data_IF_809424556533
#
_entry.id   IF_809424556533
#
_cell.length_a   1.000
_cell.length_b   1.000
_cell.length_c   1.000
_cell.angle_alpha   90.00
_cell.angle_beta   90.00
_cell.angle_gamma   90.00
#
_symmetry.space_group_name_H-M   'P 1'
#
loop_
_entity.id
_entity.type
_entity.pdbx_description
1 polymer ?
#
# COMPACT_ATOMS: atom_id res chain seq x y z
N UNK A 1 -25.43 -23.88 -30.41
CA UNK A 1 -26.28 -24.14 -29.10
C UNK A 1 -25.01 -24.42 -27.81
N UNK A 2 -23.93 -24.38 -28.04
CA UNK A 2 -22.90 -25.23 -27.05
C UNK A 2 -22.06 -24.19 -26.10
N UNK A 3 -22.23 -23.28 -26.60
CA UNK A 3 -21.74 -22.05 -25.66
C UNK A 3 -22.41 -21.78 -23.96
N UNK A 4 -23.44 -21.51 -24.41
CA UNK A 4 -24.82 -21.47 -23.24
C UNK A 4 -24.24 -22.84 -22.47
N UNK A 5 -24.25 -23.62 -22.97
CA UNK A 5 -24.02 -25.04 -21.93
C UNK A 5 -22.65 -25.12 -21.86
N UNK A 6 -21.25 -24.73 -22.08
CA UNK A 6 -20.17 -24.58 -21.48
C UNK A 6 -19.95 -23.66 -20.60
N UNK A 7 -20.80 -22.57 -20.73
CA UNK A 7 -20.94 -21.37 -19.54
C UNK A 7 -21.97 -21.79 -18.34
N UNK A 8 -22.86 -22.60 -18.58
CA UNK A 8 -23.80 -23.18 -17.47
C UNK A 8 -23.02 -24.23 -16.72
N UNK A 9 -22.29 -25.25 -17.18
CA UNK A 9 -21.43 -26.09 -16.92
C UNK A 9 -19.92 -26.11 -16.13
N UNK A 10 -19.23 -24.62 -16.59
CA UNK A 10 -18.26 -24.14 -15.74
C UNK A 10 -19.20 -23.68 -14.58
N UNK A 11 -19.88 -22.71 -15.01
CA UNK A 11 -20.72 -22.54 -13.45
C UNK A 11 -21.28 -23.05 -12.65
N UNK A 12 -21.64 -24.45 -13.04
CA UNK A 12 -22.01 -25.75 -12.19
C UNK A 12 -21.00 -26.15 -11.35
N UNK A 13 -19.72 -26.49 -11.58
CA UNK A 13 -18.80 -26.99 -11.74
C UNK A 13 -17.89 -26.34 -10.60
N UNK A 14 -18.30 -24.91 -10.75
CA UNK A 14 -17.45 -23.81 -9.53
C UNK A 14 -18.48 -24.05 -8.68
N UNK A 15 -19.33 -24.08 -8.47
CA UNK A 15 -20.14 -23.41 -7.46
C UNK A 15 -19.92 -24.80 -6.55
N UNK A 16 -19.93 -25.83 -7.29
CA UNK A 16 -19.31 -27.79 -6.07
C UNK A 16 -18.14 -27.28 -5.91
N UNK A 17 -17.17 -26.75 -6.44
CA UNK A 17 -16.18 -26.54 -5.82
C UNK A 17 -16.09 -25.72 -4.86
N UNK A 18 -16.44 -24.34 -4.86
CA UNK A 18 -16.26 -23.68 -4.17
C UNK A 18 -17.36 -24.07 -2.68
N UNK A 19 -18.22 -24.35 -2.96
CA UNK A 19 -19.10 -24.81 -1.26
C UNK A 19 -18.25 -26.34 -0.82
N UNK A 20 -17.62 -26.89 -1.85
CA UNK A 20 -16.70 -27.67 -0.74
C UNK A 20 -15.54 -27.41 -0.16
N UNK A 21 -14.93 -26.23 -0.79
CA UNK A 21 -13.72 -25.49 -0.41
C UNK A 21 -14.23 -24.91 1.45
N UNK A 22 -15.90 -24.23 1.26
CA UNK A 22 -16.14 -23.97 2.56
C UNK A 22 -16.50 -24.78 3.42
N UNK A 23 -17.48 -25.87 2.97
CA UNK A 23 -17.64 -27.23 3.89
C UNK A 23 -16.02 -27.60 4.64
N UNK A 24 -15.07 -27.67 4.35
CA UNK A 24 -13.56 -27.81 4.64
C UNK A 24 -13.16 -26.94 5.31
N UNK A 25 -13.19 -25.69 5.17
CA UNK A 25 -13.29 -24.41 6.50
C UNK A 25 -14.18 -24.72 7.43
N UNK A 26 -15.31 -25.15 7.33
CA UNK A 26 -16.68 -25.16 8.82
C UNK A 26 -15.46 -26.20 9.25
N UNK A 27 -15.34 -27.28 8.81
CA UNK A 27 -14.36 -28.78 9.44
C UNK A 27 -13.31 -28.16 10.09
N UNK A 28 -12.57 -27.59 9.77
CA UNK A 28 -11.08 -27.08 10.43
C UNK A 28 -11.51 -26.07 11.40
N UNK A 29 -13.03 -25.24 11.66
CA UNK A 29 -13.39 -24.36 12.77
C UNK A 29 -13.97 -25.00 13.49
N UNK A 30 -14.85 -25.87 13.06
CA UNK A 30 -15.28 -27.01 14.51
C UNK A 30 -14.32 -28.16 15.37
N UNK A 31 -13.70 -28.65 13.95
CA UNK A 31 -12.68 -29.45 14.29
C UNK A 31 -11.13 -29.50 15.14
N UNK A 32 -10.71 -30.06 15.12
CA UNK A 32 -9.21 -30.52 15.89
C UNK A 32 -8.04 -29.99 15.24
N UNK A 33 -8.02 -29.48 13.76
CA UNK A 33 -7.09 -29.67 13.19
C UNK A 33 -6.47 -27.58 12.32
N UNK A 34 -5.83 -27.55 12.81
CA UNK A 34 -5.30 -26.22 12.80
C UNK A 34 -4.87 -25.95 11.15
N UNK A 35 -5.28 -26.52 10.38
CA UNK A 35 -4.35 -26.71 8.69
C UNK A 35 -5.89 -27.12 7.64
N UNK A 36 -5.73 -25.88 7.20
CA UNK A 36 -6.37 -26.04 5.87
C UNK A 36 -5.70 -27.06 5.03
N UNK A 37 -6.48 -27.58 4.39
CA UNK A 37 -6.54 -28.81 3.45
C UNK A 37 -5.48 -28.14 2.26
N UNK A 38 -4.17 -27.95 1.68
CA UNK A 38 -3.16 -27.42 1.21
C UNK A 38 -3.81 -27.82 -0.75
N UNK A 39 -4.14 -28.79 -0.51
CA UNK A 39 -4.65 -29.76 -1.91
C UNK A 39 -5.64 -28.73 -2.40
N UNK A 40 -6.61 -27.64 -2.23
CA UNK A 40 -7.05 -27.25 -2.69
C UNK A 40 -7.02 -25.50 -3.16
N UNK A 41 -5.43 -25.75 -3.03
CA UNK A 41 -4.52 -24.35 -3.51
C UNK A 41 -3.52 -25.12 -4.40
N UNK A 42 -3.09 -26.11 -4.86
CA UNK A 42 -1.45 -26.93 -5.01
C UNK A 42 -1.58 -26.71 -6.54
N UNK A 43 -2.90 -26.53 -7.49
CA UNK A 43 -2.95 -26.60 -8.94
C UNK A 43 -3.33 -25.30 -9.23
N UNK A 44 -3.50 -24.73 -8.67
CA UNK A 44 -4.07 -22.92 -8.57
C UNK A 44 -2.40 -21.50 -8.79
N UNK A 45 -2.70 -20.76 -9.79
CA UNK A 45 -1.71 -20.19 -9.64
C UNK A 45 -1.73 -18.84 -8.65
N UNK A 46 -0.44 -18.09 -8.47
CA UNK A 46 -0.84 -17.08 -7.10
C UNK A 46 -1.54 -16.55 -7.27
N UNK A 47 -2.51 -15.49 -8.42
CA UNK A 47 -3.61 -14.72 -8.45
C UNK A 47 -4.86 -15.55 -7.75
N UNK A 48 -5.08 -16.73 -8.71
CA UNK A 48 -6.14 -18.16 -8.46
C UNK A 48 -5.88 -18.60 -6.84
N UNK A 49 -5.00 -18.40 -6.14
CA UNK A 49 -4.69 -18.50 -4.86
C UNK A 49 -5.28 -17.98 -3.74
N UNK A 50 -4.91 -16.21 -4.04
CA UNK A 50 -5.18 -15.25 -3.61
C UNK A 50 -6.99 -15.14 -3.67
N UNK A 51 -7.52 -15.33 -5.00
CA UNK A 51 -8.88 -15.15 -5.09
C UNK A 51 -9.81 -16.02 -3.87
N UNK A 52 -9.09 -17.62 -4.11
CA UNK A 52 -9.74 -18.34 -3.09
C UNK A 52 -9.47 -18.39 -1.72
N UNK A 53 -8.10 -17.62 -1.59
CA UNK A 53 -7.96 -17.55 0.09
C UNK A 53 -9.14 -16.44 0.45
N UNK A 54 -9.20 -15.06 -0.14
CA UNK A 54 -10.03 -14.31 0.04
C UNK A 54 -11.90 -14.65 0.31
N UNK A 55 -12.13 -15.12 -0.93
CA UNK A 55 -13.36 -15.99 -0.82
C UNK A 55 -13.59 -16.60 0.67
N UNK A 56 -12.82 -17.78 1.25
CA UNK A 56 -12.91 -18.41 2.10
C UNK A 56 -12.94 -17.26 3.66
N UNK A 57 -11.88 -16.45 3.67
CA UNK A 57 -11.97 -15.49 4.71
C UNK A 57 -13.24 -14.43 4.24
N UNK A 58 -13.93 -14.15 3.34
CA UNK A 58 -15.08 -13.47 3.06
C UNK A 58 -15.87 -14.37 3.78
N UNK A 59 -16.27 -15.27 3.43
CA UNK A 59 -16.68 -16.29 3.93
C UNK A 59 -17.53 -16.54 5.11
N UNK A 60 -16.41 -16.72 5.99
CA UNK A 60 -15.81 -16.59 7.48
C UNK A 60 -16.66 -15.76 7.95
N UNK A 61 -15.84 -14.39 7.61
CA UNK A 61 -16.55 -12.97 8.12
C UNK A 61 -17.88 -12.86 8.47
N UNK A 62 -18.53 -13.41 6.96
CA UNK A 62 -20.26 -13.00 6.79
C UNK A 62 -20.93 -13.88 7.39
N UNK A 63 -20.83 -15.27 7.45
CA UNK A 63 -21.47 -16.55 7.84
C UNK A 63 -21.22 -16.39 9.49
N UNK A 64 -20.44 -16.18 9.91
CA UNK A 64 -20.25 -16.61 11.53
C UNK A 64 -19.98 -15.23 12.10
N UNK A 65 -19.30 -14.35 12.20
CA UNK A 65 -19.44 -13.38 12.60
C UNK A 65 -20.45 -12.08 12.19
N UNK A 66 -21.38 -12.54 11.39
CA UNK A 66 -22.68 -11.61 10.62
C UNK A 66 -21.86 -9.72 10.31
N UNK A 67 -20.63 -9.91 10.46
CA UNK A 67 -20.27 -8.40 9.67
C UNK A 67 -20.44 -8.24 8.40
N UNK A 68 -20.54 -6.88 8.64
CA UNK A 68 -20.89 -5.76 7.38
C UNK A 68 -19.38 -5.81 6.87
N UNK A 69 -19.17 -5.20 5.73
CA UNK A 69 -17.75 -4.93 5.07
C UNK A 69 -17.76 -3.70 6.05
N UNK A 70 -18.40 -2.90 6.60
CA UNK A 70 -18.37 -1.50 7.73
C UNK A 70 -16.96 -2.33 8.82
N UNK A 71 -17.90 -3.17 9.32
CA UNK A 71 -17.67 -3.94 10.48
C UNK A 71 -16.51 -4.51 10.51
N UNK A 72 -16.04 -5.37 9.27
CA UNK A 72 -14.89 -5.61 8.80
C UNK A 72 -13.91 -4.57 8.42
N UNK A 73 -14.36 -3.65 8.12
CA UNK A 73 -13.04 -2.71 8.06
C UNK A 73 -12.83 -2.00 9.16
N UNK A 74 -13.64 -1.80 10.19
CA UNK A 74 -13.39 -1.42 11.83
C UNK A 74 -12.59 -2.07 12.60
N UNK A 75 -13.06 -3.33 12.64
CA UNK A 75 -12.70 -4.61 14.01
C UNK A 75 -12.16 -5.51 13.56
N UNK A 76 -12.15 -5.89 12.20
CA UNK A 76 -11.07 -6.98 11.72
C UNK A 76 -9.89 -6.42 12.39
N UNK A 77 -9.08 -7.58 13.11
CA UNK A 77 -7.54 -7.17 13.83
C UNK A 77 -7.10 -9.03 13.53
N UNK A 78 -5.26 -8.82 13.75
CA UNK A 78 -5.00 -9.99 13.55
C UNK A 78 -5.64 -11.18 14.40
N UNK A 79 -5.64 -10.59 15.97
CA UNK A 79 -6.54 -11.55 17.13
C UNK A 79 -7.94 -11.92 16.29
N UNK A 80 -8.32 -11.06 15.97
CA UNK A 80 -10.02 -11.98 14.80
C UNK A 80 -9.63 -12.98 13.86
N UNK A 81 -8.81 -12.90 13.27
CA UNK A 81 -8.63 -13.71 12.08
C UNK A 81 -7.21 -15.21 12.87
N UNK A 82 -6.60 -14.92 14.14
CA UNK A 82 -6.26 -16.03 14.78
C UNK A 82 -7.44 -16.98 15.56
N UNK A 83 -8.50 -16.49 15.75
CA UNK A 83 -9.63 -17.17 16.49
C UNK A 83 -10.71 -17.51 15.56
N UNK A 84 -10.54 -17.06 14.60
CA UNK A 84 -11.07 -17.78 13.62
C UNK A 84 -10.28 -18.93 12.83
N UNK A 85 -9.37 -19.12 13.04
CA UNK A 85 -7.90 -20.13 12.47
C UNK A 85 -8.03 -19.30 10.82
N UNK A 86 -7.95 -18.15 10.20
CA UNK A 86 -7.67 -18.05 9.40
C UNK A 86 -6.17 -17.04 9.00
N UNK A 87 -5.48 -17.37 9.90
CA UNK A 87 -4.02 -16.63 10.09
C UNK A 87 -3.16 -17.26 8.94
N UNK A 88 -3.30 -18.63 8.86
CA UNK A 88 -2.09 -19.12 7.90
C UNK A 88 -2.73 -19.07 6.71
N UNK A 89 -4.33 -19.30 6.30
CA UNK A 89 -4.30 -18.93 4.73
C UNK A 89 -4.22 -17.38 4.66
N UNK A 90 -4.12 -16.38 5.62
CA UNK A 90 -3.88 -14.84 5.14
C UNK A 90 -1.97 -14.63 4.54
N UNK A 91 -1.37 -15.35 6.03
CA UNK A 91 0.35 -15.96 5.75
C UNK A 91 0.80 -16.18 4.70
N UNK A 92 0.21 -17.13 4.24
CA UNK A 92 0.45 -18.11 2.78
C UNK A 92 0.06 -17.61 1.57
N UNK A 93 -0.90 -17.31 1.26
CA UNK A 93 -1.69 -17.06 -0.06
C UNK A 93 -2.54 -15.48 -0.52
N UNK A 94 -2.58 -14.19 0.90
CA UNK A 94 -2.72 -13.31 0.48
C UNK A 94 -0.73 -12.30 0.32
N UNK A 95 -1.08 -11.45 -0.70
CA UNK A 95 0.22 -11.10 -1.09
C UNK A 95 -0.12 -9.69 -0.38
N UNK A 96 0.57 -9.16 0.80
CA UNK A 96 0.83 -7.86 1.44
C UNK A 96 2.20 -7.15 0.44
N UNK A 97 2.00 -6.10 0.52
CA UNK A 97 2.78 -4.87 -0.35
C UNK A 97 3.56 -4.78 0.74
N UNK A 98 5.23 -4.18 0.59
CA UNK A 98 6.06 -4.02 1.22
C UNK A 98 5.17 -2.67 2.54
N UNK A 99 4.46 -1.62 2.16
CA UNK A 99 3.50 -0.81 3.09
C UNK A 99 3.06 -1.51 3.78
N UNK A 100 2.42 -2.72 3.98
CA UNK A 100 1.94 -3.11 4.75
C UNK A 100 2.00 -3.91 5.73
N UNK A 101 2.12 -4.54 7.04
CA UNK A 101 2.67 -6.10 7.39
C UNK A 101 1.19 -6.26 8.10
N UNK A 102 1.51 -7.58 8.12
CA UNK A 102 0.50 -8.68 8.74
C UNK A 102 0.31 -8.84 9.77
N UNK A 103 0.95 -7.58 10.83
CA UNK A 103 0.53 -7.75 12.33
C UNK A 103 -0.28 -7.06 12.95
N UNK A 104 -0.37 -5.80 12.53
CA UNK A 104 -1.94 -5.23 12.92
C UNK A 104 -1.85 -3.93 12.07
N UNK A 105 -1.24 -3.35 11.25
CA UNK A 105 -1.90 -1.93 10.44
C UNK A 105 -2.03 -2.19 9.28
N UNK A 106 -2.64 -3.92 8.51
CA UNK A 106 -3.00 -4.08 7.70
C UNK A 106 -4.35 -4.65 7.50
N UNK A 107 -5.20 -4.66 8.02
CA UNK A 107 -6.54 -5.01 8.18
C UNK A 107 -7.63 -4.35 7.22
N UNK A 108 -6.67 -2.83 6.96
CA UNK A 108 -7.28 -2.00 6.23
C UNK A 108 -7.05 -2.36 4.64
N UNK A 109 -6.22 -3.30 4.88
CA UNK A 109 -5.55 -3.83 3.13
C UNK A 109 -6.47 -4.84 2.76
N UNK A 110 -6.43 -5.90 3.48
CA UNK A 110 -6.77 -6.77 3.76
C UNK A 110 -8.54 -7.25 3.14
N UNK A 111 -9.21 -5.68 4.16
CA UNK A 111 -10.73 -4.79 4.04
C UNK A 111 -10.94 -4.50 2.39
N UNK A 112 -9.75 -3.94 1.89
CA UNK A 112 -9.60 -3.59 0.53
C UNK A 112 -9.61 -4.55 -0.23
N UNK A 113 -9.00 -5.63 -0.20
CA UNK A 113 -8.92 -7.17 -0.95
C UNK A 113 -10.37 -7.95 -1.06
N UNK A 114 -11.12 -7.36 0.42
CA UNK A 114 -11.90 -8.55 0.42
C UNK A 114 -12.74 -7.79 -0.51
N UNK A 115 -13.17 -6.32 -0.49
CA UNK A 115 -14.02 -5.24 -0.81
C UNK A 115 -13.85 -4.35 -1.52
N UNK A 116 -13.23 -4.41 -2.55
CA UNK A 116 -12.25 -3.22 -3.45
C UNK A 116 -13.43 -2.28 -4.44
N UNK A 117 -14.77 -2.87 -4.34
CA UNK A 117 -15.54 -1.82 -4.79
C UNK A 117 -16.30 -0.97 -4.13
N UNK A 118 -16.09 -1.25 -2.35
CA UNK A 118 -16.32 -0.60 -1.39
C UNK A 118 -15.27 0.19 -0.81
N UNK A 119 -14.08 -0.48 -0.85
CA UNK A 119 -13.12 0.43 -0.42
C UNK A 119 -11.99 0.73 -1.15
N UNK A 120 -11.33 1.99 -0.96
CA UNK A 120 -10.58 2.86 -2.04
C UNK A 120 -9.20 2.38 -1.13
N UNK A 121 -8.33 2.25 -1.35
CA UNK A 121 -6.75 2.15 -0.98
C UNK A 121 -6.23 3.91 -2.09
N UNK A 122 -6.01 4.83 -1.07
CA UNK A 122 -5.48 5.81 -2.44
C UNK A 122 -4.22 5.66 -2.31
N UNK A 123 -3.50 6.43 -3.10
CA UNK A 123 -1.71 6.51 -3.84
C UNK A 123 -1.09 7.06 -2.35
N UNK A 124 -1.90 7.79 -1.70
CA UNK A 124 -1.90 8.84 -0.48
C UNK A 124 -1.59 8.21 0.67
N UNK A 125 -2.93 7.19 1.03
CA UNK A 125 -2.61 6.15 2.34
C UNK A 125 -1.59 5.46 2.44
N UNK A 126 -1.30 4.57 1.31
CA UNK A 126 0.35 3.89 0.55
C UNK A 126 1.38 4.81 0.86
N UNK A 127 1.73 5.84 0.16
CA UNK A 127 2.84 6.46 0.39
C UNK A 127 2.78 6.84 2.00
N UNK A 128 1.75 7.18 2.91
CA UNK A 128 1.86 7.63 3.92
C UNK A 128 2.28 6.23 5.03
N UNK A 129 1.58 5.43 4.87
CA UNK A 129 1.70 4.21 5.52
C UNK A 129 3.44 3.51 5.16
N UNK A 130 3.56 3.99 4.18
CA UNK A 130 5.13 3.29 3.73
C UNK A 130 6.11 4.12 4.30
N UNK A 131 5.58 5.58 4.70
CA UNK A 131 7.03 6.53 4.99
C UNK A 131 6.67 6.32 6.79
N UNK A 132 6.03 6.04 6.67
CA UNK A 132 5.81 5.56 8.46
C UNK A 132 6.78 4.46 8.83
N UNK A 133 6.41 3.60 7.97
CA UNK A 133 7.25 2.15 8.45
C UNK A 133 9.20 2.48 7.96
N UNK A 134 9.31 3.38 6.99
CA UNK A 134 11.03 3.59 6.85
C UNK A 134 11.22 4.43 8.19
N UNK A 135 10.43 5.42 8.77
CA UNK A 135 11.00 6.02 9.61
C UNK A 135 10.93 5.58 11.33
N UNK A 136 9.63 5.12 11.13
CA UNK A 136 9.69 4.04 12.68
C UNK A 136 10.95 2.79 12.60
N UNK A 137 11.81 2.41 11.27
CA UNK A 137 12.89 1.57 11.52
C UNK A 137 11.84 -0.19 10.69
N UNK A 138 10.74 0.03 10.85
CA UNK A 138 10.28 -1.16 10.13
C UNK A 138 10.55 -1.41 8.95
N UNK A 139 10.92 -0.18 8.20
CA UNK A 139 11.63 -0.88 7.06
C UNK A 139 13.21 0.00 6.20
N UNK A 140 13.82 -0.71 5.99
CA UNK A 140 15.14 0.05 5.64
C UNK A 140 15.31 1.42 4.99
N UNK A 141 14.12 0.65 3.66
CA UNK A 141 14.48 1.56 2.38
C UNK A 141 12.73 1.77 1.59
N UNK A 142 12.72 2.97 0.97
CA UNK A 142 11.48 2.40 0.16
C UNK A 142 11.43 1.84 -0.87
N UNK A 143 10.27 0.93 -1.45
CA UNK A 143 10.99 0.43 -2.62
C UNK A 143 11.51 0.64 -4.11
N UNK A 144 12.17 0.17 -4.34
CA UNK A 144 12.94 0.69 -5.61
C UNK A 144 12.35 0.75 -6.56
N UNK A 145 11.07 -0.28 -6.51
CA UNK A 145 9.59 -0.64 -7.71
C UNK A 145 8.80 1.22 -7.94
N UNK A 146 8.94 1.61 -6.83
CA UNK A 146 8.20 3.06 -6.66
C UNK A 146 8.84 4.15 -7.23
N UNK A 147 10.20 4.34 -8.25
CA UNK A 147 10.44 5.38 -8.61
C UNK A 147 10.41 5.12 -9.93
N UNK A 148 9.52 5.13 -10.31
CA UNK A 148 9.38 4.73 -12.03
C UNK A 148 7.98 5.34 -12.79
N UNK A 149 8.79 6.16 -13.60
CA UNK A 149 7.46 6.95 -14.22
C UNK A 149 6.54 8.02 -13.72
N UNK A 150 5.33 8.31 -14.37
CA UNK A 150 4.40 9.45 -13.57
C UNK A 150 3.94 9.04 -12.39
N UNK A 151 3.82 7.75 -11.97
CA UNK A 151 3.58 6.91 -11.12
C UNK A 151 4.62 7.10 -9.39
N UNK A 152 6.07 7.69 -10.30
CA UNK A 152 6.71 7.62 -9.23
C UNK A 152 7.10 9.33 -8.97
N UNK A 153 6.87 9.86 -9.78
CA UNK A 153 6.29 11.18 -9.70
C UNK A 153 5.65 11.78 -8.80
N UNK A 154 4.49 10.92 -8.71
CA UNK A 154 2.78 11.56 -8.34
C UNK A 154 3.61 10.75 -6.49
N UNK A 155 4.07 9.33 -5.97
CA UNK A 155 4.30 9.10 -5.26
C UNK A 155 5.32 9.84 -4.42
N UNK A 156 6.32 10.18 -5.13
CA UNK A 156 7.47 11.64 -4.44
C UNK A 156 6.87 12.10 -3.95
N UNK A 157 5.78 13.19 -5.05
CA UNK A 157 5.24 14.62 -4.82
C UNK A 157 4.40 14.49 -3.21
N UNK A 158 3.80 12.88 -2.96
CA UNK A 158 3.00 12.84 -2.02
C UNK A 158 3.84 12.91 -0.99
N UNK A 159 5.02 11.90 -0.77
CA UNK A 159 5.98 11.57 0.33
C UNK A 159 6.64 12.69 0.61
N UNK A 160 6.95 13.70 -0.22
CA UNK A 160 8.10 15.15 -0.14
C UNK A 160 7.25 15.89 1.19
N UNK A 161 5.77 15.92 0.27
CA UNK A 161 4.69 16.91 1.19
C UNK A 161 4.60 16.55 2.18
N UNK A 162 4.31 14.96 2.94
CA UNK A 162 4.26 14.32 3.79
C UNK A 162 5.87 14.35 4.48
N UNK A 163 6.87 14.68 4.25
CA UNK A 163 8.10 15.02 4.93
C UNK A 163 7.75 16.55 5.20
N UNK A 164 7.84 17.22 4.66
CA UNK A 164 7.92 18.85 5.08
C UNK A 164 6.79 18.95 5.78
N UNK A 165 5.63 18.56 6.28
CA UNK A 165 4.50 18.35 7.16
C UNK A 165 5.13 18.21 8.78
N UNK A 166 6.68 16.99 8.31
CA UNK A 166 7.06 16.55 9.61
C UNK A 166 8.18 17.72 10.11
N UNK A 167 8.79 19.00 9.39
CA UNK A 167 9.60 19.87 9.84
C UNK A 167 8.84 20.76 10.64
N UNK A 168 10.34 21.42 11.35
CA UNK A 168 10.20 22.69 11.55
C UNK A 168 9.29 23.86 10.45
N UNK A 169 8.33 24.69 11.30
CA UNK A 169 7.15 25.23 10.38
C UNK A 169 8.09 26.42 9.76
N UNK A 170 8.34 26.23 8.83
CA UNK A 170 8.70 27.30 7.93
C UNK A 170 8.13 28.78 7.69
N UNK A 171 8.44 30.13 8.08
CA UNK A 171 8.29 31.35 8.69
C UNK A 171 6.89 31.64 7.64
N UNK A 172 7.60 31.52 6.38
CA UNK A 172 7.36 31.63 4.87
C UNK A 172 7.90 31.05 3.61
N UNK A 173 7.31 31.26 2.39
CA UNK A 173 7.27 30.83 1.38
C UNK A 173 8.92 30.63 0.60
N UNK A 174 9.58 31.74 0.89
CA UNK A 174 10.85 31.63 0.34
C UNK A 174 12.12 31.47 1.55
N UNK A 175 11.70 31.50 2.86
CA UNK A 175 12.22 30.77 3.63
C UNK A 175 12.48 29.20 3.00
N UNK A 176 11.80 28.44 3.02
CA UNK A 176 11.28 27.09 2.41
C UNK A 176 11.70 27.13 0.96
N UNK A 177 11.80 28.10 0.51
CA UNK A 177 12.78 27.78 -0.83
C UNK A 177 14.42 27.87 -0.70
N UNK A 178 14.85 29.03 0.22
CA UNK A 178 16.11 29.24 0.45
C UNK A 178 16.72 28.11 1.37
N UNK A 179 15.97 27.50 2.44
CA UNK A 179 16.64 25.70 2.90
C UNK A 179 16.42 24.50 1.91
N UNK A 180 15.85 24.40 0.49
CA UNK A 180 15.32 23.02 -0.08
C UNK A 180 16.82 23.64 -1.02
N UNK A 181 17.22 24.93 -1.60
CA UNK A 181 17.96 25.76 -2.16
C UNK A 181 19.45 25.14 -1.89
N UNK A 182 19.77 24.74 -0.40
CA UNK A 182 21.12 24.09 -0.11
C UNK A 182 21.21 23.33 0.28
N UNK A 183 22.44 22.94 1.26
CA UNK A 183 23.25 21.69 1.72
C UNK A 183 21.92 21.33 2.49
N UNK A 184 21.22 22.14 3.15
CA UNK A 184 19.78 21.81 4.18
C UNK A 184 18.85 21.35 3.31
N UNK A 185 18.44 21.32 2.52
CA UNK A 185 17.63 20.73 1.63
C UNK A 185 18.20 19.41 1.39
N UNK A 186 19.69 19.00 0.92
CA UNK A 186 19.74 17.77 0.34
C UNK A 186 19.55 16.80 1.85
N UNK A 187 20.42 17.46 3.27
CA UNK A 187 20.42 16.45 4.01
C UNK A 187 18.93 16.06 4.27
N UNK A 188 17.77 17.20 4.42
CA UNK A 188 16.86 16.79 4.51
C UNK A 188 16.32 15.92 3.90
N UNK A 189 16.27 15.82 2.66
CA UNK A 189 16.21 14.46 1.34
C UNK A 189 16.95 13.27 2.30
N UNK A 190 18.40 12.99 2.49
CA UNK A 190 18.63 12.51 2.85
C UNK A 190 18.18 11.83 3.92
N UNK A 191 18.16 12.46 5.47
CA UNK A 191 17.47 12.03 6.31
C UNK A 191 16.03 11.63 6.40
N UNK A 192 14.91 11.73 5.48
CA UNK A 192 13.79 11.05 5.02
C UNK A 192 13.69 10.02 3.63
N UNK A 193 14.96 10.11 3.19
CA UNK A 193 15.19 8.64 2.67
C UNK A 193 14.71 8.65 1.48
N UNK A 194 14.51 10.20 1.02
CA UNK A 194 14.34 10.95 -0.41
C UNK A 194 14.74 10.73 -1.28
N UNK A 195 15.98 10.88 -1.06
CA UNK A 195 16.89 11.48 -1.95
C UNK A 195 17.23 10.88 -3.21
N UNK A 196 16.73 9.36 -2.71
CA UNK A 196 17.59 8.60 -4.56
C UNK A 196 16.01 8.81 -5.11
N UNK A 197 15.14 9.16 -4.53
CA UNK A 197 13.75 9.54 -5.55
C UNK A 197 14.03 10.83 -6.24
N UNK A 198 14.76 11.91 -5.50
CA UNK A 198 14.89 13.07 -6.27
C UNK A 198 15.83 13.29 -7.34
N UNK A 199 17.05 12.56 -7.20
CA UNK A 199 18.28 12.20 -8.24
C UNK A 199 17.78 11.50 -9.75
N UNK A 200 16.84 10.49 -8.96
CA UNK A 200 16.10 9.84 -10.39
C UNK A 200 15.42 10.11 -11.23
N UNK A 201 14.32 10.85 -10.43
CA UNK A 201 13.34 11.80 -11.56
C UNK A 201 13.26 13.24 -11.57
N UNK A 202 14.24 13.35 -10.99
CA UNK A 202 14.59 15.15 -11.06
C UNK A 202 16.51 15.37 -11.51
N UNK A 203 16.71 16.16 -12.09
CA UNK A 203 18.43 16.66 -12.14
C UNK A 203 18.73 16.95 -11.23
N UNK A 204 17.96 17.63 -9.60
CA UNK A 204 18.75 17.83 -8.65
C UNK A 204 17.55 17.66 -7.40
N UNK A 205 17.84 17.82 -6.53
CA UNK A 205 16.99 17.70 -5.14
C UNK A 205 16.28 19.20 -5.35
N UNK A 206 16.32 20.73 -5.65
CA UNK A 206 16.07 21.53 -5.32
C UNK A 206 14.80 21.63 -6.45
N UNK A 207 14.97 21.04 -7.51
CA UNK A 207 14.39 21.03 -8.90
C UNK A 207 13.21 19.86 -7.86
N UNK A 208 13.34 18.65 -7.85
CA UNK A 208 12.81 17.93 -7.35
C UNK A 208 11.70 18.25 -6.03
N UNK A 209 12.05 18.89 -5.51
CA UNK A 209 11.06 19.97 -4.21
C UNK A 209 10.35 20.85 -5.00
N UNK A 210 10.59 21.73 -6.05
CA UNK A 210 9.82 22.59 -6.69
C UNK A 210 8.77 22.03 -7.70
N UNK A 211 9.00 21.12 -8.25
CA UNK A 211 7.98 20.58 -8.86
C UNK A 211 7.03 19.36 -8.21
N UNK A 212 7.74 19.06 -6.86
CA UNK A 212 6.63 18.47 -6.11
C UNK A 212 5.63 19.02 -5.23
N UNK A 213 5.60 20.70 -4.91
CA UNK A 213 4.39 21.14 -4.54
C UNK A 213 3.46 21.59 -5.16
N UNK A 214 2.19 21.38 -4.35
CA UNK A 214 1.10 22.14 -5.10
C UNK A 214 1.42 23.34 -5.67
N UNK A 215 0.63 23.63 -7.36
CA UNK A 215 0.78 24.70 -8.13
C UNK A 215 0.56 25.86 -7.03
N UNK A 216 -0.42 26.01 -6.36
CA UNK A 216 -1.01 27.45 -5.32
C UNK A 216 0.75 27.58 -4.58
N UNK A 217 1.50 26.66 -3.68
CA UNK A 217 2.32 26.77 -3.13
C UNK A 217 3.65 26.51 -3.97
N UNK A 218 3.87 27.11 -4.74
CA UNK A 218 5.11 27.05 -6.02
C UNK A 218 4.83 28.75 -6.23
N UNK A 219 6.46 28.68 -5.92
CA UNK A 219 6.43 30.06 -6.83
C UNK A 219 8.30 29.84 -7.96
N UNK A 220 7.97 30.08 -9.47
CA UNK A 220 8.93 30.15 -10.05
C UNK A 220 9.82 31.26 -10.18
N UNK A 221 9.12 32.45 -9.43
CA UNK A 221 10.01 33.42 -9.28
C UNK A 221 11.14 32.97 -8.51
N UNK A 222 10.82 32.43 -7.01
CA UNK A 222 11.30 32.04 -6.15
C UNK A 222 12.74 30.81 -6.70
N UNK A 223 12.23 30.05 -7.20
CA UNK A 223 12.81 28.71 -8.16
C UNK A 223 13.67 29.64 -9.01
N UNK A 224 13.61 30.22 -9.61
CA UNK A 224 14.75 30.59 -10.95
C UNK A 224 15.77 31.74 -9.98
N UNK A 225 15.29 32.91 -8.88
CA UNK A 225 16.23 33.17 -8.41
C UNK A 225 17.06 32.47 -7.41
N UNK A 226 16.61 31.26 -6.76
CA UNK A 226 17.61 30.65 -5.94
C UNK A 226 18.30 29.63 -7.21
N UNK A 227 17.84 29.00 -8.04
CA UNK A 227 18.79 28.61 -8.98
C UNK A 227 20.00 29.42 -9.75
N UNK A 228 20.07 30.45 -9.61
CA UNK A 228 21.22 30.90 -10.39
C UNK A 228 21.67 31.82 -9.58
N UNK A 229 21.10 32.51 -8.27
CA UNK A 229 21.63 33.39 -7.60
C UNK A 229 23.06 32.55 -6.68
N UNK A 230 23.06 31.70 -6.21
CA UNK A 230 24.09 30.36 -5.91
C UNK A 230 25.45 30.50 -7.05
N UNK A 231 25.19 30.71 -8.66
CA UNK A 231 25.91 30.58 -9.80
C UNK A 231 26.91 31.55 -9.79
N UNK A 232 26.57 32.86 -8.75
CA UNK A 232 27.18 34.11 -9.11
C UNK A 232 28.39 34.41 -8.23
N UNK A 233 28.73 33.64 -7.08
CA UNK A 233 29.91 33.59 -6.59
C UNK A 233 31.37 32.65 -7.31
N UNK A 234 31.45 32.82 -8.41
CA UNK A 234 32.74 32.26 -9.61
C UNK A 234 33.59 33.33 -9.14
N UNK A 235 34.63 33.80 -8.10
CA UNK A 235 35.36 35.36 -8.37
C UNK A 235 36.55 34.00 -8.09
#
# INVERSE_FOLDING_TARGET
MDIKLQESNNNIVTINHDLVILQEYERMYVGNTDIFPVAYFTDLGPLQKQEQALKIIRFALEKYLQWTPQDIRRYLTSNVLKKMKLSKIVNKYIDFPQEYSKDDLDMTYLAYLLYPKKFRLSIEDQCIAMFERVHTGSASKFPSTWIGGIEGVRRFSILLQYAISQMPRFQNLEAMYQYFSGPKGVAAMKKYKLYSFAITLYANTFEAFHKSMPYKLRSDFLYHYYRFSKKVYIR
#
